data_IF_565560747194
#
_entry.id   IF_565560747194
#
_cell.length_a   1.000
_cell.length_b   1.000
_cell.length_c   1.000
_cell.angle_alpha   90.00
_cell.angle_beta   90.00
_cell.angle_gamma   90.00
#
_symmetry.space_group_name_H-M   'P 1'
#
loop_
_entity.id
_entity.type
_entity.pdbx_description
1 polymer ?
#
# COMPACT_ATOMS: atom_id res chain seq x y z
N UNK A 1 -7.14 -20.27 -10.34
CA UNK A 1 -7.90 -19.08 -10.90
C UNK A 1 -7.04 -17.86 -9.57
N UNK A 2 -6.01 -16.99 -10.28
CA UNK A 2 -5.24 -15.93 -8.93
C UNK A 2 -6.64 -15.77 -8.78
N UNK A 3 -6.14 -15.19 -7.33
CA UNK A 3 -7.37 -14.17 -6.52
C UNK A 3 -7.49 -12.61 -7.62
N UNK A 4 -8.32 -11.99 -7.87
CA UNK A 4 -8.96 -10.52 -8.10
C UNK A 4 -7.78 -9.22 -6.76
N UNK A 5 -7.18 -8.84 -7.28
CA UNK A 5 -6.09 -7.81 -6.40
C UNK A 5 -7.32 -6.42 -5.39
N UNK A 6 -8.49 -6.37 -6.06
CA UNK A 6 -9.27 -5.72 -4.84
C UNK A 6 -9.65 -6.92 -3.94
N UNK A 7 -10.19 -8.53 -4.24
CA UNK A 7 -10.14 -9.13 -2.80
C UNK A 7 -8.80 -9.43 -1.78
N UNK A 8 -7.57 -9.29 -2.27
CA UNK A 8 -6.12 -9.65 -2.08
C UNK A 8 -5.94 -8.21 -1.36
N UNK A 9 -6.46 -7.64 -1.93
CA UNK A 9 -5.81 -5.94 -0.94
C UNK A 9 -7.13 -5.63 0.46
N UNK A 10 -8.19 -6.05 0.20
CA UNK A 10 -9.45 -6.18 1.23
C UNK A 10 -8.79 -6.41 2.08
N UNK A 11 -8.35 -8.13 1.74
CA UNK A 11 -7.72 -9.16 3.12
C UNK A 11 -6.82 -8.76 3.91
N UNK A 12 -5.95 -7.80 3.12
CA UNK A 12 -4.46 -7.54 3.89
C UNK A 12 -5.18 -6.03 4.94
N UNK A 13 -6.48 -5.64 4.06
CA UNK A 13 -6.42 -4.24 5.52
C UNK A 13 -7.55 -5.08 6.50
N UNK A 14 -8.01 -5.94 6.30
CA UNK A 14 -9.07 -6.43 7.26
C UNK A 14 -8.45 -7.43 7.93
N UNK A 15 -8.86 -7.15 9.62
CA UNK A 15 -8.66 -7.89 10.80
C UNK A 15 -8.57 -9.58 10.53
N UNK A 16 -7.62 -10.12 10.82
CA UNK A 16 -7.74 -11.41 10.96
C UNK A 16 -6.91 -12.57 12.46
N UNK A 17 -8.24 -13.03 12.80
CA UNK A 17 -8.32 -13.79 14.62
C UNK A 17 -7.00 -14.69 14.38
N UNK A 18 -6.26 -14.99 13.14
CA UNK A 18 -4.67 -16.07 13.33
C UNK A 18 -3.72 -15.00 13.62
N UNK A 19 -3.66 -13.72 13.69
CA UNK A 19 -2.28 -12.68 13.57
C UNK A 19 -2.62 -12.54 15.14
N UNK A 20 -3.92 -13.07 16.16
CA UNK A 20 -3.94 -12.63 17.35
C UNK A 20 -2.95 -12.97 18.39
N UNK A 21 -2.01 -13.87 18.06
CA UNK A 21 -0.19 -14.12 18.52
C UNK A 21 0.50 -13.33 19.20
N UNK A 22 0.03 -11.63 18.44
CA UNK A 22 1.24 -11.15 18.45
C UNK A 22 1.26 -10.25 19.37
N UNK A 23 2.43 -9.55 20.07
CA UNK A 23 2.59 -8.36 21.14
C UNK A 23 1.60 -7.49 20.85
N UNK A 24 1.09 -6.78 22.19
CA UNK A 24 0.82 -5.87 21.49
C UNK A 24 1.39 -4.43 22.30
N UNK A 25 1.24 -3.06 21.69
CA UNK A 25 2.15 -1.71 21.83
C UNK A 25 1.49 -0.50 22.00
N UNK A 26 1.88 0.36 22.91
CA UNK A 26 1.08 1.56 22.42
C UNK A 26 1.96 2.41 20.85
N UNK A 27 0.90 2.83 20.20
CA UNK A 27 1.20 3.64 18.84
C UNK A 27 2.46 5.02 19.45
N UNK A 28 3.21 5.00 18.34
CA UNK A 28 3.76 5.82 18.55
C UNK A 28 3.35 7.21 17.81
N UNK A 29 3.77 8.46 17.58
CA UNK A 29 2.69 9.54 17.21
C UNK A 29 3.03 9.53 15.56
N UNK A 30 3.71 8.82 15.53
CA UNK A 30 4.24 8.52 13.68
C UNK A 30 3.04 7.53 12.94
N UNK A 31 3.51 6.47 14.20
CA UNK A 31 2.26 5.56 13.61
C UNK A 31 0.88 5.52 13.64
N UNK A 32 0.46 6.65 14.15
CA UNK A 32 -0.95 7.19 14.60
C UNK A 32 -1.44 8.16 13.45
N UNK A 33 -0.20 8.78 13.12
CA UNK A 33 -0.44 9.91 11.78
C UNK A 33 -0.74 8.40 10.70
N UNK A 34 0.02 7.34 10.73
CA UNK A 34 0.07 6.83 9.44
C UNK A 34 -1.48 5.90 9.83
N UNK A 35 -2.17 5.63 10.62
CA UNK A 35 -3.03 4.86 10.92
C UNK A 35 -4.26 5.59 10.56
N UNK A 36 -4.76 6.81 10.40
CA UNK A 36 -5.11 8.20 10.63
C UNK A 36 -5.37 8.71 9.07
N UNK A 37 -4.16 8.34 8.22
CA UNK A 37 -3.98 8.66 6.93
C UNK A 37 -4.85 7.26 6.27
N UNK A 38 -4.89 6.31 6.50
CA UNK A 38 -5.31 5.03 6.34
C UNK A 38 -6.65 5.04 6.56
N UNK A 39 -6.93 5.74 8.19
CA UNK A 39 -8.49 5.18 8.13
C UNK A 39 -9.17 6.04 7.02
N UNK A 40 -8.39 7.61 6.71
CA UNK A 40 -9.16 8.69 5.69
C UNK A 40 -9.33 7.93 4.62
N UNK A 41 -8.61 7.13 4.20
CA UNK A 41 -8.62 6.74 2.36
C UNK A 41 -9.11 5.65 2.21
N UNK A 42 -9.67 4.75 3.29
CA UNK A 42 -10.81 4.29 3.44
C UNK A 42 -12.36 4.98 3.69
N UNK A 43 -12.44 6.12 4.36
CA UNK A 43 -13.63 7.07 4.48
C UNK A 43 -13.45 7.79 2.85
N UNK A 44 -12.97 8.08 2.42
CA UNK A 44 -12.87 8.98 1.03
C UNK A 44 -13.52 8.57 0.28
N UNK A 45 -14.03 6.70 0.18
CA UNK A 45 -14.61 6.42 -0.68
C UNK A 45 -16.10 6.59 -0.76
N UNK A 46 -16.59 7.81 0.73
CA UNK A 46 -17.81 8.84 0.81
C UNK A 46 -18.00 9.59 -0.31
N UNK A 47 -16.68 9.94 -0.80
CA UNK A 47 -17.18 10.77 -2.47
C UNK A 47 -17.75 10.12 -3.38
N UNK A 48 -17.07 8.62 -3.64
CA UNK A 48 -17.60 8.36 -4.30
C UNK A 48 -18.81 7.56 -4.25
N UNK A 49 -19.17 7.55 -2.89
CA UNK A 49 -20.88 7.16 -2.55
C UNK A 49 -21.86 8.50 -3.18
N UNK A 50 -21.23 9.34 -2.56
CA UNK A 50 -22.36 10.88 -3.52
C UNK A 50 -22.14 11.09 -4.53
N UNK A 51 -20.92 11.23 -5.57
CA UNK A 51 -20.36 11.44 -6.89
C UNK A 51 -21.05 10.72 -7.95
N UNK A 52 -20.96 8.98 -7.68
CA UNK A 52 -21.39 7.84 -8.26
C UNK A 52 -22.93 7.99 -8.60
N UNK A 53 -23.69 8.17 -6.91
CA UNK A 53 -25.27 8.29 -7.55
C UNK A 53 -25.75 9.16 -8.03
N UNK A 54 -25.12 10.44 -7.96
CA UNK A 54 -25.27 11.99 -8.84
C UNK A 54 -25.21 11.48 -10.27
N UNK A 55 -24.04 11.24 -10.81
CA UNK A 55 -23.71 11.12 -11.89
C UNK A 55 -24.71 10.26 -12.86
N UNK A 56 -24.55 8.45 -11.83
CA UNK A 56 -25.40 7.47 -12.46
C UNK A 56 -26.96 7.54 -12.15
N UNK A 57 -27.29 8.40 -11.09
CA UNK A 57 -28.77 8.37 -11.04
C UNK A 57 -29.13 9.65 -11.51
N UNK A 58 -28.39 10.17 -12.41
CA UNK A 58 -28.84 11.45 -13.10
C UNK A 58 -28.90 11.32 -14.76
N UNK A 59 -27.88 10.08 -14.91
CA UNK A 59 -27.90 9.37 -16.60
C UNK A 59 -28.29 8.35 -16.21
N UNK A 60 -28.68 7.26 -15.63
CA UNK A 60 -29.60 5.88 -15.75
C UNK A 60 -30.71 5.94 -16.36
N UNK A 61 -31.37 7.34 -16.16
CA UNK A 61 -32.96 6.91 -16.12
C UNK A 61 -32.60 7.26 -18.06
N UNK A 62 -32.06 7.90 -18.07
CA UNK A 62 -32.55 8.39 -19.84
C UNK A 62 -31.31 7.09 -20.65
N UNK A 63 -30.19 6.36 -19.78
CA UNK A 63 -29.93 5.25 -20.82
C UNK A 63 -31.17 4.46 -20.88
N UNK A 64 -31.91 4.26 -19.81
CA UNK A 64 -32.78 2.99 -19.68
C UNK A 64 -33.71 3.76 -20.25
N UNK A 65 -34.39 4.91 -20.59
CA UNK A 65 -35.25 5.69 -22.08
C UNK A 65 -34.94 4.86 -23.16
N UNK A 66 -33.51 5.13 -23.66
CA UNK A 66 -32.81 5.04 -24.72
C UNK A 66 -32.75 3.95 -24.85
N UNK A 67 -32.48 3.11 -24.32
CA UNK A 67 -32.53 1.31 -24.47
C UNK A 67 -33.92 0.84 -24.65
N UNK A 68 -34.96 1.98 -23.97
CA UNK A 68 -36.49 1.33 -24.51
C UNK A 68 -37.36 1.32 -25.64
N UNK A 69 -36.68 3.02 -25.74
CA UNK A 69 -36.63 3.75 -27.35
C UNK A 69 -36.36 2.77 -28.67
N UNK A 70 -35.13 2.18 -28.12
CA UNK A 70 -34.46 1.41 -29.30
C UNK A 70 -34.69 0.07 -29.18
N UNK A 71 -35.32 -0.98 -27.86
CA UNK A 71 -36.41 -1.73 -27.71
C UNK A 71 -37.52 -1.76 -28.59
N UNK A 72 -38.04 -0.55 -28.23
CA UNK A 72 -39.01 -0.56 -28.71
C UNK A 72 -39.58 -0.43 -30.23
N UNK A 73 -38.57 0.60 -30.77
CA UNK A 73 -38.21 0.96 -32.51
C UNK A 73 -38.15 -0.42 -33.24
N UNK A 74 -36.78 -1.72 -32.60
CA UNK A 74 -36.64 -2.56 -33.17
C UNK A 74 -37.98 -3.72 -33.35
N UNK A 75 -38.75 -3.28 -32.35
CA UNK A 75 -40.02 -4.54 -32.17
C UNK A 75 -40.81 -3.77 -32.83
N UNK A 76 -41.09 -2.24 -33.43
CA UNK A 76 -42.49 -2.29 -33.77
C UNK A 76 -42.64 -1.20 -35.12
N UNK A 77 -41.50 -0.83 -35.63
CA UNK A 77 -41.27 -0.13 -37.00
C UNK A 77 -42.06 0.53 -37.22
N UNK A 78 -42.33 2.14 -36.60
CA UNK A 78 -43.32 3.05 -37.21
C UNK A 78 -42.77 4.18 -36.83
N UNK A 79 -42.47 5.33 -38.00
CA UNK A 79 -42.50 6.93 -36.89
C UNK A 79 -42.93 7.00 -36.14
N UNK A 80 -41.78 6.91 -34.82
CA UNK A 80 -42.72 7.82 -33.30
C UNK A 80 -41.90 9.06 -33.25
N UNK A 81 -42.98 9.96 -32.88
CA UNK A 81 -42.79 11.35 -32.48
C UNK A 81 -41.84 11.33 -31.23
N UNK A 82 -40.25 11.76 -31.76
CA UNK A 82 -39.87 11.48 -30.64
C UNK A 82 -39.87 12.76 -29.54
N UNK A 83 -40.40 13.82 -29.73
CA UNK A 83 -40.51 14.74 -29.16
C UNK A 83 -41.62 14.92 -28.41
N UNK A 84 -42.90 13.88 -28.55
CA UNK A 84 -44.23 13.77 -27.69
C UNK A 84 -43.45 12.76 -26.26
N UNK A 85 -42.61 12.02 -27.10
CA UNK A 85 -42.33 10.75 -26.30
C UNK A 85 -41.43 11.33 -25.16
N UNK A 86 -40.58 12.29 -25.61
CA UNK A 86 -39.54 13.09 -24.88
C UNK A 86 -40.49 14.13 -23.36
N UNK A 87 -41.23 14.31 -24.01
CA UNK A 87 -42.32 15.33 -22.55
C UNK A 87 -43.10 14.26 -21.99
N UNK A 88 -43.48 13.07 -22.38
CA UNK A 88 -44.22 12.03 -21.52
C UNK A 88 -43.36 11.72 -20.55
N UNK A 89 -42.23 11.12 -21.21
CA UNK A 89 -41.08 10.83 -20.24
C UNK A 89 -40.38 11.44 -19.29
N UNK A 90 -39.62 12.90 -19.42
CA UNK A 90 -39.49 13.44 -18.32
C UNK A 90 -39.71 13.78 -17.30
N UNK A 91 -40.99 13.68 -16.99
CA UNK A 91 -41.38 13.45 -15.02
C UNK A 91 -41.08 12.39 -14.65
N UNK A 92 -41.07 11.15 -15.52
CA UNK A 92 -40.85 9.97 -14.86
C UNK A 92 -39.12 9.47 -14.86
N UNK A 93 -38.29 10.49 -15.76
CA UNK A 93 -37.04 10.70 -15.22
C UNK A 93 -36.65 10.84 -14.13
N UNK A 94 -37.71 12.15 -13.51
CA UNK A 94 -37.26 13.43 -12.46
C UNK A 94 -37.86 12.96 -11.25
N UNK A 95 -39.11 11.66 -11.32
CA UNK A 95 -39.64 10.67 -10.58
C UNK A 95 -38.43 9.92 -9.66
N UNK A 96 -38.34 8.94 -11.21
CA UNK A 96 -36.84 8.44 -10.95
C UNK A 96 -35.50 8.46 -10.14
N UNK A 97 -34.80 9.19 -10.85
CA UNK A 97 -33.41 10.10 -9.82
C UNK A 97 -33.85 10.13 -8.68
N UNK A 98 -34.84 10.44 -7.78
CA UNK A 98 -34.29 10.61 -6.08
C UNK A 98 -34.61 8.98 -5.66
N UNK A 99 -35.33 8.01 -6.49
CA UNK A 99 -35.23 6.35 -5.96
C UNK A 99 -33.97 5.95 -6.26
N UNK A 100 -33.34 6.07 -6.98
CA UNK A 100 -32.18 5.35 -7.33
C UNK A 100 -31.20 5.84 -6.24
N UNK A 101 -30.92 7.52 -6.53
CA UNK A 101 -30.27 7.84 -5.50
C UNK A 101 -30.39 7.94 -4.22
N UNK A 102 -31.73 7.41 -3.26
CA UNK A 102 -32.37 6.93 -2.39
C UNK A 102 -31.98 6.02 -1.70
N UNK A 103 -31.89 5.37 -3.20
CA UNK A 103 -31.44 3.35 -2.87
C UNK A 103 -30.04 3.25 -2.54
N UNK A 104 -29.32 4.07 -3.43
CA UNK A 104 -28.07 4.25 -3.51
C UNK A 104 -27.49 4.53 -2.07
N UNK A 105 -27.84 5.52 -1.71
CA UNK A 105 -27.69 6.22 -0.54
C UNK A 105 -27.85 5.19 1.05
N UNK A 106 -28.91 5.05 0.26
CA UNK A 106 -29.22 3.60 1.84
C UNK A 106 -28.27 2.71 1.82
N UNK A 107 -28.12 1.70 0.48
CA UNK A 107 -27.28 0.96 0.00
C UNK A 107 -25.66 1.01 0.72
N UNK A 108 -25.22 2.31 0.12
CA UNK A 108 -23.78 2.54 0.59
C UNK A 108 -23.52 3.01 2.26
N UNK A 109 -24.79 3.51 2.97
CA UNK A 109 -24.64 3.61 4.56
C UNK A 109 -24.80 2.47 5.19
N UNK A 110 -25.74 1.17 4.75
CA UNK A 110 -25.43 -0.18 5.14
C UNK A 110 -24.11 -0.66 4.60
N UNK A 111 -24.14 -0.38 3.55
CA UNK A 111 -22.19 -1.30 3.34
C UNK A 111 -21.56 -0.43 4.44
N UNK A 112 -20.82 0.74 4.91
CA UNK A 112 -20.68 1.19 5.41
C UNK A 112 -20.45 0.89 7.07
N UNK A 113 -21.71 0.65 6.94
CA UNK A 113 -22.34 0.13 8.43
C UNK A 113 -22.10 -1.29 8.98
N UNK A 114 -21.82 -1.98 8.25
CA UNK A 114 -21.59 -3.44 8.14
C UNK A 114 -20.20 -4.00 7.48
N UNK A 115 -19.39 -3.19 6.82
CA UNK A 115 -18.31 -3.59 6.46
C UNK A 115 -17.11 -3.50 7.75
N UNK A 116 -16.20 -4.81 7.88
CA UNK A 116 -15.43 -4.95 9.25
C UNK A 116 -14.75 -3.81 9.07
N UNK A 117 -13.67 -4.17 7.64
CA UNK A 117 -12.25 -3.49 7.61
C UNK A 117 -12.86 -2.13 7.56
N UNK A 118 -14.09 -1.11 7.12
CA UNK A 118 -14.56 0.32 7.40
C UNK A 118 -14.59 0.39 8.68
N UNK A 119 -15.41 -0.16 10.06
CA UNK A 119 -15.72 0.15 10.97
C UNK A 119 -14.10 -0.55 11.79
N UNK A 120 -13.48 -1.18 11.38
CA UNK A 120 -12.15 -1.31 12.31
C UNK A 120 -11.13 -0.55 11.60
N UNK A 121 -10.53 0.06 10.57
CA UNK A 121 -10.28 1.04 10.13
C UNK A 121 -10.74 3.17 11.02
N UNK A 122 -11.90 2.93 11.06
CA UNK A 122 -12.52 3.89 11.44
C UNK A 122 -11.94 4.08 13.29
N UNK A 123 -12.11 3.11 13.92
CA UNK A 123 -12.35 3.16 15.38
C UNK A 123 -10.50 2.25 15.86
N UNK A 124 -9.92 2.24 15.12
CA UNK A 124 -8.23 1.11 15.45
C UNK A 124 -7.40 2.28 15.48
N UNK A 125 -7.45 4.14 15.46
CA UNK A 125 -6.53 4.65 15.93
C UNK A 125 -6.82 5.19 16.84
N UNK A 126 -8.34 5.09 17.52
CA UNK A 126 -8.42 6.12 19.02
C UNK A 126 -8.21 4.76 19.93
N UNK A 127 -7.67 3.58 19.46
CA UNK A 127 -7.24 2.84 20.64
C UNK A 127 -6.21 2.99 20.88
N UNK A 128 -4.91 3.49 19.97
CA UNK A 128 -4.02 4.02 20.39
C UNK A 128 -2.78 2.36 20.35
N UNK A 129 -3.47 1.13 20.15
CA UNK A 129 -2.30 0.10 19.84
C UNK A 129 -2.00 -0.34 18.57
N UNK A 130 -0.89 -1.25 18.67
CA UNK A 130 -0.03 -1.97 17.28
C UNK A 130 0.38 -3.13 17.81
N UNK A 131 0.18 -4.16 16.85
CA UNK A 131 0.73 -5.25 17.11
C UNK A 131 2.32 -5.52 16.53
N UNK A 132 3.04 -5.98 17.67
CA UNK A 132 4.75 -6.18 17.39
C UNK A 132 5.31 -7.15 17.04
N UNK A 133 6.12 -7.19 15.86
CA UNK A 133 6.58 -8.34 15.76
C UNK A 133 8.42 -7.68 15.86
N UNK A 134 9.21 -8.69 17.01
CA UNK A 134 10.72 -8.41 17.21
C UNK A 134 11.39 -8.93 15.95
N UNK A 135 12.68 -8.53 15.86
CA UNK A 135 13.93 -9.21 15.14
C UNK A 135 14.96 -8.64 15.71
N UNK A 136 15.98 -9.66 16.05
CA UNK A 136 17.14 -9.49 16.09
C UNK A 136 18.59 -9.83 15.40
N UNK A 137 19.03 -8.47 14.63
CA UNK A 137 19.81 -8.47 13.35
C UNK A 137 20.87 -8.35 13.71
N UNK A 138 21.88 -9.18 13.46
CA UNK A 138 23.68 -9.31 13.39
C UNK A 138 24.21 -8.92 12.07
N UNK A 139 23.93 -8.57 11.13
CA UNK A 139 24.26 -7.44 10.18
C UNK A 139 23.38 -7.63 9.01
N UNK A 140 23.72 -6.69 7.92
CA UNK A 140 23.01 -6.71 6.74
C UNK A 140 24.10 -5.93 5.40
N UNK A 141 23.64 -6.44 4.16
CA UNK A 141 23.87 -5.75 3.39
C UNK A 141 23.17 -5.16 2.38
N UNK A 142 23.81 -3.45 2.03
CA UNK A 142 22.63 -2.86 1.32
C UNK A 142 22.63 -2.91 0.31
N UNK A 143 21.41 -2.65 -0.75
CA UNK A 143 21.51 -2.70 -2.32
C UNK A 143 20.59 -1.50 -2.96
N UNK A 144 20.75 -1.41 -4.14
CA UNK A 144 20.17 0.08 -4.85
C UNK A 144 18.78 -0.64 -6.00
N UNK A 145 17.73 -0.02 -5.77
CA UNK A 145 17.33 -0.03 -7.16
C UNK A 145 16.18 1.21 -7.76
N UNK A 146 15.96 1.43 -8.96
CA UNK A 146 15.30 2.21 -9.28
C UNK A 146 14.09 1.56 -9.90
N UNK A 147 12.64 1.78 -8.95
CA UNK A 147 11.60 1.66 -9.45
C UNK A 147 10.99 2.49 -8.80
N UNK A 148 10.57 3.68 -10.61
CA UNK A 148 9.78 4.50 -10.72
C UNK A 148 8.28 3.89 -10.56
N UNK A 149 7.68 4.46 -9.75
CA UNK A 149 6.05 4.55 -10.18
C UNK A 149 5.51 5.65 -10.44
N UNK A 150 4.91 5.33 -12.04
CA UNK A 150 4.17 6.81 -12.66
C UNK A 150 3.09 7.76 -11.71
N UNK A 151 2.25 6.70 -10.94
CA UNK A 151 1.07 6.78 -10.81
C UNK A 151 1.05 7.42 -9.42
N UNK A 152 2.50 7.15 -8.43
CA UNK A 152 3.14 7.51 -7.30
C UNK A 152 4.21 8.37 -7.43
N UNK A 153 3.97 9.50 -7.42
CA UNK A 153 5.30 10.35 -7.50
C UNK A 153 5.89 11.03 -6.11
N UNK A 154 5.01 10.80 -4.93
CA UNK A 154 4.80 10.73 -3.60
C UNK A 154 4.96 10.35 -2.64
N UNK A 155 5.66 10.07 -1.34
CA UNK A 155 5.31 9.25 -1.00
C UNK A 155 5.34 9.64 0.97
N UNK A 156 4.74 9.53 1.92
CA UNK A 156 4.48 9.59 3.49
C UNK A 156 5.60 10.26 3.98
N UNK A 157 6.35 11.12 4.68
CA UNK A 157 7.65 10.80 5.62
C UNK A 157 7.02 11.69 6.37
N UNK A 158 7.88 10.77 7.96
CA UNK A 158 7.67 11.35 9.58
C UNK A 158 8.56 12.50 9.24
N UNK A 159 8.66 14.02 9.40
CA UNK A 159 8.93 14.96 9.26
C UNK A 159 8.58 16.06 10.54
N UNK A 160 9.74 16.79 11.19
CA UNK A 160 9.29 17.50 12.50
C UNK A 160 7.91 17.07 13.12
N UNK A 161 7.33 15.66 13.50
CA UNK A 161 6.19 15.36 14.04
C UNK A 161 5.18 15.27 13.21
N UNK A 162 4.90 15.83 12.11
CA UNK A 162 3.96 15.32 11.69
C UNK A 162 4.63 14.43 10.37
N UNK A 163 3.60 13.76 9.67
CA UNK A 163 3.00 12.99 8.30
C UNK A 163 3.42 13.79 7.02
N UNK A 164 4.52 14.24 5.96
CA UNK A 164 4.58 15.42 4.77
C UNK A 164 4.47 14.26 3.95
N UNK A 165 3.79 14.46 2.80
CA UNK A 165 3.80 14.31 1.43
C UNK A 165 5.12 14.95 1.42
N UNK A 166 5.92 13.95 0.26
CA UNK A 166 7.45 14.13 0.08
C UNK A 166 7.62 13.50 -1.40
N UNK A 167 8.65 14.19 -2.26
CA UNK A 167 8.17 13.85 -3.61
C UNK A 167 9.27 12.57 -3.30
N UNK A 168 9.00 11.45 -4.21
CA UNK A 168 9.87 10.14 -4.47
C UNK A 168 10.70 10.53 -5.54
N UNK A 169 11.94 9.77 -5.20
CA UNK A 169 12.87 9.85 -6.17
C UNK A 169 12.96 8.69 -7.06
N UNK A 170 12.53 7.72 -6.83
CA UNK A 170 12.04 6.65 -7.68
C UNK A 170 13.23 5.38 -7.00
N UNK A 171 14.37 6.03 -6.27
CA UNK A 171 15.14 4.71 -5.46
C UNK A 171 14.88 4.65 -4.55
N UNK A 172 15.04 2.95 -4.04
CA UNK A 172 14.90 2.32 -2.84
C UNK A 172 16.44 1.82 -2.35
N UNK A 173 16.49 1.89 -1.23
CA UNK A 173 17.35 1.55 -0.62
C UNK A 173 16.99 -0.03 0.23
N UNK A 174 17.38 -1.38 -0.28
CA UNK A 174 17.21 -2.44 0.02
C UNK A 174 18.17 -3.32 1.30
N UNK A 175 18.01 -3.47 2.11
CA UNK A 175 18.96 -4.13 3.26
C UNK A 175 18.65 -5.12 3.17
N UNK A 176 19.22 -6.24 2.80
CA UNK A 176 19.19 -7.97 3.47
C UNK A 176 20.10 -8.26 4.49
N UNK A 177 19.31 -8.17 5.40
CA UNK A 177 19.69 -8.64 6.83
C UNK A 177 19.24 -9.97 7.44
N UNK A 178 20.08 -10.42 8.14
CA UNK A 178 20.44 -12.28 8.81
C UNK A 178 19.92 -11.29 9.86
N UNK A 179 18.84 -12.59 10.65
CA UNK A 179 18.55 -12.53 11.99
C UNK A 179 19.55 -13.40 12.67
N UNK A 180 19.40 -13.29 13.70
CA UNK A 180 20.33 -14.09 14.92
C UNK A 180 19.13 -15.64 14.79
N UNK A 181 18.08 -15.96 14.73
CA UNK A 181 17.88 -17.00 13.94
C UNK A 181 18.33 -17.72 12.25
N UNK A 182 18.92 -17.05 12.18
CA UNK A 182 19.36 -17.55 10.78
C UNK A 182 18.50 -17.09 9.74
N UNK A 183 17.63 -16.41 10.38
CA UNK A 183 17.03 -15.95 8.41
C UNK A 183 17.34 -15.04 8.07
N UNK A 184 16.74 -14.65 6.38
CA UNK A 184 16.75 -13.52 5.88
C UNK A 184 15.52 -13.14 6.13
N UNK A 185 15.59 -11.20 6.36
CA UNK A 185 14.71 -10.30 6.90
C UNK A 185 15.16 -9.18 5.54
N UNK A 186 14.21 -8.84 4.76
CA UNK A 186 14.67 -7.70 3.56
C UNK A 186 13.74 -6.58 3.88
N UNK A 187 14.47 -5.57 4.04
CA UNK A 187 13.51 -4.17 4.67
C UNK A 187 14.15 -3.49 3.12
N UNK A 188 12.66 -2.66 2.38
CA UNK A 188 13.24 -1.79 1.54
C UNK A 188 12.71 -0.41 2.45
N UNK A 189 13.32 0.72 1.73
CA UNK A 189 13.33 2.03 2.56
C UNK A 189 13.65 3.13 0.98
N UNK A 190 12.12 3.94 1.08
CA UNK A 190 12.03 4.90 -0.46
C UNK A 190 12.87 5.60 -0.02
N UNK A 191 13.70 6.25 -1.07
CA UNK A 191 14.23 7.48 -0.73
C UNK A 191 13.31 9.40 -1.35
N UNK A 192 13.79 9.49 -0.45
CA UNK A 192 13.03 11.22 -0.70
C UNK A 192 14.17 11.62 -1.85
N UNK A 193 13.10 12.51 -3.04
CA UNK A 193 13.80 13.48 -3.27
C UNK A 193 13.14 13.67 -5.00
N UNK A 194 13.96 14.64 -5.50
CA UNK A 194 13.63 14.90 -6.92
C UNK A 194 13.46 14.01 -7.63
N UNK A 195 12.59 13.49 -8.56
CA UNK A 195 12.60 12.59 -9.70
C UNK A 195 13.55 12.58 -10.62
N UNK A 196 14.54 11.18 -10.17
CA UNK A 196 15.87 11.51 -11.21
C UNK A 196 15.70 11.03 -13.04
N UNK A 197 14.49 10.99 -13.44
CA UNK A 197 13.97 10.14 -14.96
C UNK A 197 15.15 10.61 -15.95
N UNK A 198 15.98 11.53 -15.82
CA UNK A 198 17.01 12.15 -16.73
C UNK A 198 18.53 11.68 -16.30
N UNK A 199 18.92 11.23 -15.08
CA UNK A 199 20.00 11.41 -14.90
C UNK A 199 20.63 9.63 -14.26
N UNK A 200 21.64 9.22 -14.29
CA UNK A 200 22.02 7.81 -14.32
C UNK A 200 21.62 7.64 -13.06
N UNK A 201 22.06 6.06 -12.50
CA UNK A 201 21.60 5.87 -11.04
C UNK A 201 22.65 6.26 -10.02
N UNK A 202 22.54 7.09 -9.11
CA UNK A 202 23.57 7.75 -8.37
C UNK A 202 23.12 7.31 -6.71
N UNK A 203 24.14 6.69 -5.96
CA UNK A 203 23.75 6.62 -4.70
C UNK A 203 23.15 7.72 -3.83
N UNK A 204 22.57 7.62 -2.91
CA UNK A 204 21.37 8.45 -2.61
C UNK A 204 22.76 8.97 -1.13
N UNK A 205 22.95 10.57 -1.26
CA UNK A 205 23.76 11.21 -0.29
C UNK A 205 22.49 10.33 1.29
N UNK A 206 24.38 9.69 2.39
CA UNK A 206 24.10 9.43 3.45
C UNK A 206 23.26 9.26 4.29
N UNK A 207 22.75 10.74 4.71
CA UNK A 207 22.06 11.48 5.37
C UNK A 207 20.61 11.10 4.66
N UNK A 208 20.15 10.59 3.69
CA UNK A 208 18.73 10.12 3.36
C UNK A 208 18.71 8.89 3.48
N UNK A 209 19.60 7.85 3.41
CA UNK A 209 19.93 6.32 3.92
C UNK A 209 19.03 5.93 5.08
N UNK A 210 19.00 4.81 5.20
CA UNK A 210 18.31 4.29 6.65
C UNK A 210 19.53 3.65 7.25
N UNK A 211 19.59 4.04 8.36
CA UNK A 211 20.69 3.40 9.26
C UNK A 211 19.85 2.42 10.00
N UNK A 212 19.85 0.97 10.32
CA UNK A 212 19.61 0.53 11.15
C UNK A 212 20.08 -0.08 11.81
N UNK A 213 19.52 -0.47 12.74
CA UNK A 213 19.95 -1.09 14.53
C UNK A 213 20.04 -2.34 14.72
N UNK A 214 20.85 -3.13 15.68
CA UNK A 214 20.53 -4.30 15.93
C UNK A 214 18.95 -4.85 16.09
N UNK A 215 18.29 -4.02 16.98
CA UNK A 215 16.76 -4.43 17.25
C UNK A 215 15.86 -3.74 16.37
N UNK A 216 15.21 -4.42 15.44
CA UNK A 216 14.26 -4.19 15.01
C UNK A 216 12.74 -4.39 15.49
N UNK A 217 11.65 -3.67 15.36
CA UNK A 217 10.42 -3.79 15.85
C UNK A 217 9.42 -3.40 14.88
N UNK A 218 8.69 -4.30 13.73
CA UNK A 218 7.96 -3.78 13.19
C UNK A 218 6.19 -3.86 14.05
N UNK A 219 5.80 -2.66 13.49
CA UNK A 219 4.69 -2.21 13.84
C UNK A 219 3.51 -2.36 13.02
N UNK A 220 2.77 -3.35 13.33
CA UNK A 220 1.17 -3.99 12.33
C UNK A 220 0.18 -2.76 13.10
N UNK A 221 -0.86 -2.56 12.23
CA UNK A 221 -1.84 -2.02 13.00
C UNK A 221 -2.92 -3.62 12.90
N UNK A 222 -3.72 -3.58 14.73
CA UNK A 222 -3.63 -4.40 15.22
C UNK A 222 -4.67 -5.63 14.45
N UNK A 223 -4.12 -6.87 14.46
CA UNK A 223 -4.36 -8.30 13.84
C UNK A 223 -4.84 -7.85 12.11
N UNK A 224 -4.13 -7.37 11.29
CA UNK A 224 -4.02 -6.92 9.92
C UNK A 224 -2.43 -7.17 9.58
N UNK A 225 -2.38 -7.12 8.52
CA UNK A 225 -0.90 -7.55 7.75
C UNK A 225 -0.51 -6.21 7.09
N UNK A 226 -1.19 -4.75 7.78
CA UNK A 226 -0.53 -3.98 7.82
C UNK A 226 0.28 -3.59 8.42
N UNK A 227 1.59 -3.27 8.19
CA UNK A 227 2.79 -2.64 8.68
C UNK A 227 2.52 -1.07 8.75
N UNK A 228 2.66 -0.41 9.84
CA UNK A 228 2.12 1.37 10.23
C UNK A 228 3.91 2.16 9.91
N UNK A 229 4.76 1.08 10.84
CA UNK A 229 6.29 1.54 11.03
C UNK A 229 7.23 0.76 11.38
N UNK A 230 8.16 0.89 11.24
CA UNK A 230 9.85 0.27 11.62
C UNK A 230 10.46 0.95 13.14
N UNK A 231 10.34 0.35 13.86
CA UNK A 231 10.82 1.03 15.51
C UNK A 231 12.68 0.24 14.97
N UNK A 232 13.85 0.92 15.35
CA UNK A 232 14.79 0.59 15.37
C UNK A 232 14.79 1.35 16.97
N UNK A 233 15.96 -0.10 17.38
CA UNK A 233 16.75 0.39 18.72
C UNK A 233 17.35 -0.25 18.89
N UNK A 234 18.31 -0.27 20.51
CA UNK A 234 20.10 -0.88 20.18
C UNK A 234 21.51 -0.03 19.73
N UNK A 235 22.24 -1.20 19.55
CA UNK A 235 23.52 -1.10 19.14
C UNK A 235 22.82 -0.67 17.37
N UNK A 236 23.98 0.61 16.69
CA UNK A 236 24.24 0.12 15.04
C UNK A 236 24.39 -0.70 14.69
N UNK A 237 23.50 -1.06 13.86
CA UNK A 237 23.77 -2.65 13.01
C UNK A 237 25.02 -2.06 11.86
N UNK A 238 25.87 -3.73 12.23
CA UNK A 238 26.96 -3.45 10.78
C UNK A 238 26.33 -3.94 9.75
N UNK A 239 26.46 -2.41 8.51
CA UNK A 239 25.89 -2.86 7.26
C UNK A 239 27.27 -2.66 6.44
N UNK A 240 26.91 -3.81 5.53
CA UNK A 240 27.76 -3.53 4.36
C UNK A 240 27.43 -2.89 3.20
N UNK A 241 27.96 -1.55 3.12
CA UNK A 241 27.70 -0.64 1.55
C UNK A 241 27.83 -1.38 0.59
N UNK A 242 27.20 -1.34 -0.23
CA UNK A 242 27.51 -1.57 -2.10
C UNK A 242 26.89 -0.94 -3.01
N UNK A 243 27.74 -0.60 -4.11
CA UNK A 243 27.24 -0.08 -5.62
C UNK A 243 26.53 -1.04 -5.92
N UNK A 244 26.03 -2.21 -5.96
CA UNK A 244 24.95 -3.24 -6.73
C UNK A 244 23.82 -2.71 -7.07
N UNK A 245 23.23 -2.35 -8.12
CA UNK A 245 21.71 -1.89 -8.49
C UNK A 245 21.41 -3.22 -9.14
N UNK A 246 19.76 -3.36 -8.41
CA UNK A 246 19.39 -4.87 -8.87
C UNK A 246 18.39 -4.02 -10.41
N UNK A 247 18.51 -5.12 -11.07
CA UNK A 247 17.74 -4.90 -12.32
C UNK A 247 16.16 -4.61 -11.51
N UNK A 248 14.83 -4.38 -12.74
CA UNK A 248 13.33 -4.34 -12.54
C UNK A 248 13.02 -5.14 -11.86
N UNK A 249 13.36 -6.60 -12.54
CA UNK A 249 13.14 -7.83 -12.26
C UNK A 249 13.46 -8.26 -11.27
N UNK A 250 15.32 -7.98 -10.50
CA UNK A 250 15.17 -7.89 -9.44
C UNK A 250 14.92 -7.86 -8.03
N UNK A 251 14.76 -6.68 -8.31
CA UNK A 251 13.82 -5.38 -7.22
C UNK A 251 12.62 -6.36 -7.15
N UNK A 252 11.76 -6.54 -8.13
CA UNK A 252 10.26 -6.79 -8.07
C UNK A 252 10.53 -8.12 -7.71
N UNK A 253 11.24 -9.48 -7.92
CA UNK A 253 10.97 -10.98 -7.41
C UNK A 253 11.79 -10.44 -5.64
N UNK A 254 12.94 -9.70 -5.52
CA UNK A 254 13.06 -9.20 -4.41
C UNK A 254 11.62 -8.86 -3.76
N UNK A 255 10.95 -7.81 -3.92
CA UNK A 255 9.77 -7.61 -3.13
C UNK A 255 8.62 -8.62 -2.83
N UNK A 256 8.43 -9.95 -4.13
CA UNK A 256 7.45 -10.86 -3.90
C UNK A 256 8.29 -11.71 -2.77
N UNK A 257 9.33 -12.12 -2.62
CA UNK A 257 9.81 -12.80 -1.19
C UNK A 257 9.90 -12.17 -0.36
N UNK A 258 9.86 -11.13 -0.16
CA UNK A 258 10.07 -9.84 1.40
C UNK A 258 8.53 -9.89 1.35
N UNK A 259 7.72 -10.14 0.66
CA UNK A 259 6.15 -10.70 1.30
C UNK A 259 5.76 -9.00 1.71
N UNK A 260 6.21 -7.97 1.05
CA UNK A 260 5.80 -6.30 1.96
C UNK A 260 4.60 -6.18 1.28
N UNK A 261 3.88 -6.55 0.40
CA UNK A 261 2.43 -6.03 0.21
C UNK A 261 1.35 -7.46 0.15
N UNK A 262 2.08 -8.42 0.07
CA UNK A 262 1.42 -9.64 -0.14
C UNK A 262 1.54 -11.23 0.62
N UNK A 263 2.03 -10.62 1.89
CA UNK A 263 1.82 -11.70 2.94
C UNK A 263 0.25 -11.89 3.63
N UNK A 264 0.49 -13.26 3.98
CA UNK A 264 -0.82 -13.70 4.49
C UNK A 264 0.13 -14.94 5.79
N UNK A 265 -0.77 -14.95 7.22
CA UNK A 265 -0.12 -16.15 7.79
C UNK A 265 -0.23 -17.41 7.18
N UNK A 266 1.08 -17.99 7.37
CA UNK A 266 2.02 -18.60 7.59
C UNK A 266 3.40 -16.75 7.75
N UNK A 267 2.90 -16.69 6.12
CA UNK A 267 3.74 -15.60 5.95
C UNK A 267 4.17 -14.95 7.18
N UNK A 268 5.69 -14.03 7.21
CA UNK A 268 5.64 -12.86 8.05
C UNK A 268 6.71 -11.77 6.77
N UNK A 269 6.19 -10.48 7.52
CA UNK A 269 6.21 -9.52 6.78
C UNK A 269 7.94 -9.23 6.36
N UNK A 270 8.72 -8.91 5.20
CA UNK A 270 10.39 -8.98 5.17
C UNK A 270 10.96 -10.41 5.52
N UNK A 271 10.38 -10.95 6.11
CA UNK A 271 11.15 -12.76 6.14
C UNK A 271 11.22 -13.42 4.96
N UNK A 272 12.26 -13.62 4.70
CA UNK A 272 12.64 -14.79 3.07
C UNK A 272 12.10 -15.97 3.63
N UNK A 273 11.36 -16.78 2.93
CA UNK A 273 11.25 -18.47 3.04
C UNK A 273 12.48 -19.31 2.78
N UNK A 274 12.55 -20.25 3.40
CA UNK A 274 13.80 -21.22 3.13
C UNK A 274 14.18 -21.60 1.60
N UNK A 275 12.93 -21.55 1.03
CA UNK A 275 13.25 -21.83 -0.94
C UNK A 275 13.71 -21.12 -1.40
N UNK A 276 13.14 -19.27 -1.03
CA UNK A 276 13.81 -18.17 -2.15
C UNK A 276 15.47 -17.79 -0.99
N UNK A 277 15.77 -18.78 0.11
CA UNK A 277 17.23 -18.20 0.32
C UNK A 277 18.56 -18.16 0.14
N UNK A 278 17.96 -19.27 -0.99
CA UNK A 278 19.01 -19.78 -1.68
C UNK A 278 19.64 -18.52 -3.07
N UNK A 279 18.70 -18.05 -3.36
CA UNK A 279 18.67 -17.11 -4.56
C UNK A 279 19.08 -15.36 -3.87
N UNK A 280 18.60 -15.36 -2.38
CA UNK A 280 19.34 -14.18 -1.45
C UNK A 280 20.51 -14.21 -1.56
N UNK A 281 21.20 -15.59 -0.69
CA UNK A 281 22.45 -15.76 -0.69
C UNK A 281 23.15 -15.54 -2.16
N UNK A 282 23.16 -16.12 -3.07
CA UNK A 282 23.52 -16.10 -4.33
C UNK A 282 23.54 -14.09 -4.66
N UNK A 283 22.38 -13.85 -4.36
CA UNK A 283 22.14 -12.33 -4.47
C UNK A 283 23.46 -11.30 -3.84
N UNK A 284 23.37 -12.00 -2.40
CA UNK A 284 24.85 -11.45 -1.19
C UNK A 284 26.09 -11.89 -1.63
N UNK A 285 25.92 -12.70 -2.09
CA UNK A 285 27.76 -13.23 -2.96
C UNK A 285 27.81 -12.40 -3.81
N UNK A 286 26.98 -12.11 -4.60
CA UNK A 286 27.61 -11.32 -5.62
C UNK A 286 27.67 -9.46 -5.63
N UNK A 287 27.02 -9.33 -4.44
CA UNK A 287 26.68 -7.97 -3.74
C UNK A 287 28.18 -7.63 -3.12
N UNK A 288 28.89 -8.76 -2.45
CA UNK A 288 29.83 -8.84 -1.66
C UNK A 288 31.60 -8.78 -2.69
N UNK A 289 31.13 -9.09 -3.78
CA UNK A 289 32.23 -8.95 -5.20
C UNK A 289 32.03 -7.54 -5.57
N UNK A 290 31.13 -7.22 -5.37
CA UNK A 290 30.74 -5.89 -5.97
C UNK A 290 30.65 -4.07 -4.63
N UNK A 291 32.17 -5.00 -3.43
CA UNK A 291 31.59 -4.03 -2.60
C UNK A 291 32.47 -2.37 -3.30
N UNK A 292 31.59 -1.40 -3.24
CA UNK A 292 32.52 -0.01 -3.31
C UNK A 292 33.88 0.15 -2.63
N UNK A 293 34.91 -0.18 -2.97
CA UNK A 293 36.38 0.59 -2.53
C UNK A 293 36.17 2.19 -1.88
N UNK A 294 35.85 2.15 -0.86
CA UNK A 294 35.82 3.64 -0.40
C UNK A 294 35.60 3.36 1.12
N UNK A 295 36.69 3.52 1.56
CA UNK A 295 37.61 4.15 2.66
C UNK A 295 36.91 3.47 3.94
N UNK A 296 37.83 2.45 4.26
CA UNK A 296 38.37 2.32 5.77
C UNK A 296 38.72 4.05 6.16
N UNK A 297 38.24 4.39 6.95
CA UNK A 297 38.50 5.84 7.48
C UNK A 297 38.73 5.54 8.75
N UNK A 298 39.47 5.68 9.15
CA UNK A 298 40.34 5.67 10.84
C UNK A 298 39.47 6.10 11.91
N UNK A 299 39.18 5.85 13.04
CA UNK A 299 38.69 6.07 13.98
C UNK A 299 39.61 7.55 14.96
N UNK A 300 39.15 8.93 14.70
CA UNK A 300 39.84 9.94 15.03
C UNK A 300 39.05 9.89 16.58
#
# INVERSE_FOLDING_TARGET
MAEDIYTLRKRFDTPDTRLSHREQSAMTAEELAEARVHACANISNRIQILLVPILAGSLAPYFVFLLSVIAYASVFSTRHDMDKAVGDYSPWVIAATPLVVGSWALYSTLRAKYDVTERYWKTMPDQGLVDIERHTLTWAINLWSYCFDSDSSTMDRWVDGQLKSVNDSGVSQWLLARTTAGQWLVLRHAIEGAMWIMRGPETPAVKLQLHPTQDLALAFAPRTNRCLSKRFSGSPLPVAQTSLWLSDTQAQHLGEIAHHWHFFYPQRYGVVSQEDARWIDALVERARHNRSPVADLPAS
#
